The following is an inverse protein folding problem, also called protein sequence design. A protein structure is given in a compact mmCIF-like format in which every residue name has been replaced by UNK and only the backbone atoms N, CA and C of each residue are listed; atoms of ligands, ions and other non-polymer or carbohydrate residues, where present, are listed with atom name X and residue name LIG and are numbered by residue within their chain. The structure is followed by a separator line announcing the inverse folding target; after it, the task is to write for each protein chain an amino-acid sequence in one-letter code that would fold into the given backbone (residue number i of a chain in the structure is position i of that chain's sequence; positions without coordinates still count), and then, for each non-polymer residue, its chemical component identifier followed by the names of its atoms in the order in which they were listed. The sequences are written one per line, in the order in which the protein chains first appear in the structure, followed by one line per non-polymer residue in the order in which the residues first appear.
data_IF_364284079091
#
_entry.id   IF_364284079091
#
_cell.length_a   1.000
_cell.length_b   1.000
_cell.length_c   1.000
_cell.angle_alpha   90.00
_cell.angle_beta   90.00
_cell.angle_gamma   90.00
#
_symmetry.space_group_name_H-M   'P 1'
#
loop_
_entity.id
_entity.type
_entity.pdbx_description
1 polymer ?
#
# COMPACT_ATOMS: atom_id res chain seq x y z
N UNK A 1 -1.43 0.53 -45.32
CA UNK A 1 -0.34 0.96 -45.43
C UNK A 1 0.70 -0.61 -45.16
N UNK A 2 1.00 -1.05 -46.94
CA UNK A 2 1.70 -2.52 -46.80
C UNK A 2 3.45 -1.88 -45.65
N UNK A 3 3.75 -2.76 -45.04
CA UNK A 3 5.07 -3.37 -43.99
C UNK A 3 5.95 -3.78 -43.98
N UNK A 4 7.47 -2.83 -44.55
CA UNK A 4 8.45 -4.10 -44.76
C UNK A 4 8.62 -4.90 -44.55
N UNK A 5 8.99 -5.03 -42.78
CA UNK A 5 9.19 -6.35 -42.23
C UNK A 5 8.12 -5.97 -41.15
N UNK A 6 8.53 -7.51 -40.28
CA UNK A 6 7.59 -7.53 -38.71
C UNK A 6 7.70 -6.07 -37.59
N UNK A 7 8.81 -5.66 -37.43
CA UNK A 7 8.74 -4.82 -36.74
C UNK A 7 8.37 -3.52 -36.55
N UNK A 8 8.61 -2.66 -38.07
CA UNK A 8 7.56 -1.96 -38.35
C UNK A 8 6.39 -2.22 -37.85
N UNK A 9 5.51 -3.24 -38.68
CA UNK A 9 4.33 -3.14 -38.50
C UNK A 9 4.31 -3.23 -36.80
N UNK A 10 4.80 -3.80 -36.45
CA UNK A 10 4.36 -3.67 -34.70
C UNK A 10 4.77 -2.72 -34.17
N UNK A 11 5.75 -1.80 -34.58
CA UNK A 11 5.89 -0.44 -33.61
C UNK A 11 4.85 0.65 -34.36
N UNK A 12 4.45 0.28 -35.07
CA UNK A 12 3.11 0.94 -35.81
C UNK A 12 2.19 0.76 -34.85
N UNK A 13 1.53 0.13 -34.35
CA UNK A 13 0.64 -0.98 -33.49
C UNK A 13 0.66 -0.53 -32.29
N UNK A 14 1.93 -0.04 -31.80
CA UNK A 14 2.31 0.20 -30.78
C UNK A 14 2.21 1.49 -30.46
N UNK A 15 2.49 2.60 -31.40
CA UNK A 15 1.96 4.06 -31.30
C UNK A 15 0.57 3.77 -31.38
N UNK A 16 -0.19 3.19 -32.55
CA UNK A 16 -1.71 3.69 -32.30
C UNK A 16 -2.07 3.02 -30.58
N UNK A 17 -1.54 1.84 -30.12
CA UNK A 17 -2.20 1.42 -29.03
C UNK A 17 -2.08 2.30 -27.71
N UNK A 18 -0.39 3.06 -27.64
CA UNK A 18 -1.03 4.24 -26.78
C UNK A 18 -1.26 5.50 -27.19
N UNK A 19 -1.53 5.94 -28.42
CA UNK A 19 -2.76 6.77 -28.66
C UNK A 19 -4.19 7.15 -27.95
N UNK A 20 -4.44 5.34 -28.63
CA UNK A 20 -5.78 5.03 -28.13
C UNK A 20 -6.23 4.44 -26.93
N UNK A 21 -5.01 4.38 -26.07
CA UNK A 21 -5.15 3.56 -24.81
C UNK A 21 -6.16 4.12 -23.80
N UNK A 22 -7.00 4.29 -23.40
CA UNK A 22 -8.28 4.50 -22.22
C UNK A 22 -7.50 3.88 -21.29
N UNK A 23 -7.84 4.62 -20.41
CA UNK A 23 -7.74 4.65 -18.84
C UNK A 23 -8.77 4.10 -18.26
N UNK A 24 -8.47 3.04 -17.18
CA UNK A 24 -9.62 2.31 -16.49
C UNK A 24 -10.97 3.74 -15.63
N UNK A 25 -10.43 5.30 -15.41
CA UNK A 25 -10.89 5.61 -15.02
C UNK A 25 -12.35 6.54 -15.98
N UNK A 26 -12.15 6.13 -17.05
CA UNK A 26 -12.80 6.67 -18.42
C UNK A 26 -14.07 5.53 -18.55
N UNK A 27 -13.82 4.78 -17.79
CA UNK A 27 -15.16 3.59 -17.71
C UNK A 27 -15.68 3.55 -16.93
N UNK A 28 -17.35 3.41 -16.50
CA UNK A 28 -18.60 3.52 -15.86
C UNK A 28 -18.25 2.17 -15.18
N UNK A 29 -17.86 0.70 -15.76
CA UNK A 29 -17.56 -0.02 -14.45
C UNK A 29 -16.54 -0.36 -13.68
N UNK A 30 -15.68 0.52 -13.97
CA UNK A 30 -14.82 0.51 -12.55
C UNK A 30 -14.30 1.92 -11.26
N UNK A 31 -16.08 1.94 -11.05
CA UNK A 31 -16.44 2.79 -10.14
C UNK A 31 -15.34 3.00 -8.81
N UNK A 32 -15.33 1.90 -8.23
CA UNK A 32 -14.32 1.48 -7.09
C UNK A 32 -12.89 2.37 -6.95
N UNK A 33 -12.74 2.58 -8.18
CA UNK A 33 -11.47 3.52 -8.70
C UNK A 33 -11.43 4.98 -7.95
N UNK A 34 -12.71 5.59 -8.44
CA UNK A 34 -13.05 6.93 -7.61
C UNK A 34 -12.69 6.73 -6.06
N UNK A 35 -13.28 5.80 -5.45
CA UNK A 35 -13.22 5.60 -4.05
C UNK A 35 -11.70 5.60 -3.81
N UNK A 36 -11.27 4.55 -4.37
CA UNK A 36 -9.69 4.44 -4.16
C UNK A 36 -8.74 5.62 -4.15
N UNK A 37 -9.03 6.45 -5.24
CA UNK A 37 -8.34 8.11 -5.71
C UNK A 37 -8.59 8.76 -4.12
N UNK A 38 -9.81 8.68 -3.68
CA UNK A 38 -10.83 9.60 -2.28
C UNK A 38 -9.70 9.13 -1.45
N UNK A 39 -9.75 8.06 -0.96
CA UNK A 39 -8.97 7.62 0.22
C UNK A 39 -7.47 7.69 0.35
N UNK A 40 -6.60 7.31 -0.90
CA UNK A 40 -5.44 7.50 -1.03
C UNK A 40 -5.07 9.35 -0.88
N UNK A 41 -5.93 10.04 -1.45
CA UNK A 41 -5.52 11.41 -0.83
C UNK A 41 -5.68 11.65 0.39
N UNK A 42 -6.43 11.18 1.32
CA UNK A 42 -6.88 11.19 2.63
C UNK A 42 -5.83 10.62 3.41
N UNK A 43 -5.30 9.32 2.67
CA UNK A 43 -4.35 8.59 3.35
C UNK A 43 -2.69 10.02 2.91
N UNK A 44 -2.66 10.52 2.09
CA UNK A 44 -1.62 11.50 1.71
C UNK A 44 -1.55 12.14 3.06
N UNK A 45 -2.24 12.99 3.50
CA UNK A 45 -2.65 13.93 3.98
C UNK A 45 -2.46 13.79 4.96
N UNK A 46 -2.93 12.40 5.99
CA UNK A 46 -2.44 11.72 7.16
C UNK A 46 -1.14 11.56 7.18
N UNK A 47 -0.45 11.27 6.39
CA UNK A 47 0.93 10.79 6.01
C UNK A 47 1.88 11.96 6.06
N UNK A 48 1.64 13.25 5.51
CA UNK A 48 2.11 14.43 5.88
C UNK A 48 1.59 14.99 7.23
N UNK A 49 1.34 14.56 8.27
CA UNK A 49 1.04 14.56 9.59
C UNK A 49 2.16 14.40 10.20
N UNK A 50 2.97 13.12 9.53
CA UNK A 50 4.01 12.85 10.23
C UNK A 50 5.19 13.10 9.76
N UNK A 51 5.66 14.08 8.66
CA UNK A 51 6.61 15.03 8.41
C UNK A 51 7.74 15.85 9.86
N UNK A 52 8.49 15.53 10.06
CA UNK A 52 9.22 16.09 10.77
C UNK A 52 9.09 15.44 12.51
N UNK A 53 8.51 14.77 12.65
CA UNK A 53 8.09 13.87 13.57
C UNK A 53 9.77 13.48 14.83
N UNK A 54 10.50 12.33 13.58
CA UNK A 54 11.61 12.34 14.17
C UNK A 54 12.45 11.89 12.64
N UNK A 55 13.69 12.46 12.77
CA UNK A 55 14.68 11.63 11.66
C UNK A 55 14.91 10.91 11.65
N UNK A 56 15.35 10.37 13.18
CA UNK A 56 16.58 9.55 13.44
C UNK A 56 15.87 8.40 13.21
N UNK A 57 14.03 8.02 13.44
CA UNK A 57 13.16 7.27 13.52
C UNK A 57 13.61 6.99 12.26
N UNK A 58 13.50 7.57 11.12
CA UNK A 58 13.15 7.54 9.74
C UNK A 58 11.40 7.64 9.31
N UNK A 59 10.74 8.10 10.12
CA UNK A 59 9.38 8.09 10.07
C UNK A 59 8.87 8.78 8.94
N UNK A 60 9.50 9.93 8.73
CA UNK A 60 9.17 10.57 7.25
C UNK A 60 9.93 10.02 5.76
N UNK A 61 10.79 9.27 6.02
CA UNK A 61 11.57 8.71 4.53
C UNK A 61 9.92 7.66 4.34
N UNK A 62 9.78 6.68 5.43
CA UNK A 62 9.14 5.51 5.12
C UNK A 62 7.70 5.94 4.80
N UNK A 63 7.19 7.24 5.43
CA UNK A 63 6.14 7.72 5.39
C UNK A 63 6.02 8.10 3.50
N UNK A 64 6.81 8.91 3.16
CA UNK A 64 6.96 9.05 1.97
C UNK A 64 7.33 8.39 0.91
N UNK A 65 7.96 7.31 1.49
CA UNK A 65 8.09 5.77 0.32
C UNK A 65 6.96 5.32 0.38
N UNK A 66 6.05 5.25 1.75
CA UNK A 66 4.33 4.74 1.75
C UNK A 66 3.85 5.11 0.76
N UNK A 67 3.53 6.42 0.57
CA UNK A 67 2.43 7.16 -0.47
C UNK A 67 3.38 7.64 -1.31
N UNK A 68 4.59 7.14 -2.22
CA UNK A 68 4.83 6.97 -3.26
C UNK A 68 4.77 6.15 -4.01
N UNK A 69 4.81 4.81 -3.32
CA UNK A 69 4.27 3.52 -3.58
C UNK A 69 2.84 3.62 -3.70
N UNK A 70 2.13 3.78 -2.92
CA UNK A 70 0.55 3.90 -3.42
C UNK A 70 0.48 4.32 -4.54
N UNK A 71 0.67 5.82 -4.54
CA UNK A 71 0.26 6.62 -6.07
C UNK A 71 0.59 6.12 -7.24
N UNK A 72 2.21 5.26 -7.05
CA UNK A 72 2.90 4.57 -8.51
C UNK A 72 1.81 3.57 -8.75
N UNK A 73 1.78 2.34 -7.79
CA UNK A 73 0.54 1.51 -7.76
C UNK A 73 -1.01 1.73 -8.79
N UNK A 74 -1.62 2.79 -8.02
CA UNK A 74 -2.31 3.37 -8.88
C UNK A 74 -2.63 3.99 -9.41
N UNK A 75 -1.73 4.85 -10.00
CA UNK A 75 -1.30 5.25 -11.63
C UNK A 75 -1.12 3.83 -12.77
N UNK A 76 -0.40 2.68 -12.17
CA UNK A 76 -0.10 1.54 -13.00
C UNK A 76 -1.57 0.93 -13.31
N UNK A 77 -2.03 1.22 -12.34
CA UNK A 77 -3.65 0.14 -12.17
C UNK A 77 -4.56 0.91 -13.19
N UNK A 78 -4.67 1.95 -12.77
CA UNK A 78 -5.53 3.01 -13.77
C UNK A 78 -4.79 3.05 -15.15
N UNK A 79 -3.98 2.40 -15.51
CA UNK A 79 -3.41 2.50 -16.67
C UNK A 79 -3.43 0.79 -17.44
N UNK A 80 -3.84 0.00 -16.69
CA UNK A 80 -4.06 -1.27 -16.49
C UNK A 80 -2.55 -2.30 -16.77
N UNK A 81 -1.40 -1.69 -16.35
CA UNK A 81 -0.15 -2.25 -15.84
C UNK A 81 -0.36 -3.35 -14.31
N UNK A 82 -1.56 -4.44 -14.29
CA UNK A 82 -1.53 -4.91 -12.84
C UNK A 82 -0.70 -5.53 -12.56
N UNK A 83 0.45 -5.98 -13.26
CA UNK A 83 1.12 -6.88 -13.02
C UNK A 83 3.02 -6.05 -11.66
N UNK A 84 2.42 -4.82 -12.60
CA UNK A 84 3.75 -3.63 -11.89
C UNK A 84 3.05 -2.62 -11.01
N UNK A 85 1.81 -3.04 -11.47
CA UNK A 85 0.69 -2.42 -9.99
C UNK A 85 0.95 -3.05 -8.48
N UNK A 86 0.59 -4.51 -8.82
CA UNK A 86 0.68 -5.81 -7.32
C UNK A 86 1.96 -5.66 -6.80
N UNK A 87 3.08 -5.38 -7.48
CA UNK A 87 4.28 -5.81 -7.47
C UNK A 87 4.69 -3.83 -6.86
N UNK A 88 4.05 -3.38 -6.86
CA UNK A 88 4.54 -1.91 -5.80
C UNK A 88 3.64 -2.03 -4.86
N UNK A 89 2.27 -2.41 -5.19
CA UNK A 89 1.15 -2.20 -4.36
C UNK A 89 1.58 -3.13 -2.92
N UNK A 90 2.60 -4.24 -2.97
CA UNK A 90 3.62 -4.68 -2.22
C UNK A 90 4.39 -4.06 -1.76
N UNK A 91 5.50 -3.44 -2.33
CA UNK A 91 6.37 -2.81 -1.87
C UNK A 91 6.09 -1.56 -0.67
N UNK A 92 4.33 -1.14 -1.22
CA UNK A 92 3.46 0.00 -0.18
C UNK A 92 3.34 -0.93 1.14
N UNK A 93 3.26 -2.14 1.34
CA UNK A 93 2.91 -3.28 2.45
C UNK A 93 4.11 -2.92 3.43
N UNK A 94 4.94 -3.29 2.60
CA UNK A 94 6.49 -3.45 3.28
C UNK A 94 6.77 -1.68 4.20
N UNK A 95 7.02 -0.73 2.92
CA UNK A 95 7.18 0.68 3.74
C UNK A 95 6.27 0.82 4.74
N UNK A 96 4.63 0.34 4.55
CA UNK A 96 3.75 0.23 5.88
C UNK A 96 4.55 -0.21 7.47
N UNK A 97 4.88 -1.43 7.18
CA UNK A 97 5.31 -2.02 8.20
C UNK A 97 6.62 -1.21 8.89
N UNK A 98 7.23 -1.14 8.21
CA UNK A 98 8.51 -0.35 8.65
C UNK A 98 8.30 1.18 9.00
N UNK A 99 7.05 1.72 8.61
CA UNK A 99 6.85 2.61 8.77
C UNK A 99 5.95 3.01 10.43
N UNK A 100 5.02 1.74 10.41
CA UNK A 100 4.13 1.51 11.60
C UNK A 100 5.55 0.81 13.03
N UNK A 101 6.23 0.22 12.63
CA UNK A 101 7.38 -0.23 13.76
C UNK A 101 8.34 1.19 13.97
N UNK A 102 8.42 2.07 13.06
CA UNK A 102 9.20 3.38 13.63
C UNK A 102 8.49 4.35 14.14
N UNK A 103 6.96 4.11 13.77
CA UNK A 103 6.47 5.40 15.19
C UNK A 103 6.41 4.82 16.36
N UNK A 104 6.00 3.30 16.19
CA UNK A 104 6.34 2.39 17.70
C UNK A 104 7.85 2.91 18.76
N UNK A 105 8.92 2.78 17.76
CA UNK A 105 9.89 3.05 18.39
C UNK A 105 10.27 4.24 18.94
N UNK A 106 9.63 5.01 18.02
CA UNK A 106 9.90 6.29 18.43
C UNK A 106 8.51 7.05 20.31
N UNK A 107 7.77 6.15 19.79
CA UNK A 107 6.46 6.29 21.27
C UNK A 107 7.22 5.79 21.91
N UNK A 108 7.74 4.47 22.04
CA UNK A 108 8.33 4.03 23.18
C UNK A 108 9.74 4.80 24.29
N UNK A 109 10.80 5.27 23.19
CA UNK A 109 11.56 6.29 23.10
C UNK A 109 11.04 7.53 24.07
N UNK A 110 9.75 8.00 23.51
CA UNK A 110 9.08 9.46 24.52
C UNK A 110 8.74 9.07 25.63
N UNK A 111 8.05 7.63 25.86
CA UNK A 111 8.20 6.92 27.20
C UNK A 111 8.81 6.56 28.11
N UNK A 112 10.12 6.36 27.80
CA UNK A 112 11.04 6.29 28.17
C UNK A 112 12.08 6.96 29.03
N UNK A 113 11.84 8.49 27.78
CA UNK A 113 12.16 9.58 28.24
C UNK A 113 11.44 10.13 29.40
N UNK A 114 10.63 10.03 29.56
CA UNK A 114 9.08 10.66 30.33
C UNK A 114 9.75 9.85 31.80
N UNK A 115 9.70 8.42 31.88
CA UNK A 115 10.02 7.39 33.18
C UNK A 115 11.97 7.43 33.12
N UNK A 116 12.48 8.59 32.70
CA UNK A 116 13.89 8.89 33.25
C UNK A 116 14.75 7.89 32.68
N UNK A 117 14.59 7.31 31.50
CA UNK A 117 15.26 5.95 31.13
C UNK A 117 15.93 6.81 29.88
N UNK A 118 17.40 7.10 30.46
CA UNK A 118 17.92 7.88 29.02
C UNK A 118 18.56 6.64 27.79
N UNK A 119 18.76 5.37 28.27
CA UNK A 119 19.59 4.47 27.61
C UNK A 119 19.22 3.89 26.29
N UNK A 120 19.39 3.00 25.82
CA UNK A 120 18.73 2.07 24.34
C UNK A 120 18.53 0.79 24.82
N UNK A 121 17.16 0.95 25.27
CA UNK A 121 16.54 -0.45 25.84
C UNK A 121 16.35 -1.37 24.68
N UNK A 122 16.59 -2.70 25.00
CA UNK A 122 16.89 -4.09 23.99
C UNK A 122 15.67 -4.01 23.20
N UNK A 123 14.38 -3.42 23.56
CA UNK A 123 12.85 -3.10 22.87
C UNK A 123 13.10 -2.23 21.98
N UNK A 124 13.54 -0.83 22.18
CA UNK A 124 14.05 -0.08 20.91
C UNK A 124 15.02 -0.54 19.82
N UNK A 125 16.13 -1.57 20.21
CA UNK A 125 17.44 -2.21 19.44
C UNK A 125 16.22 -3.30 18.79
N UNK A 126 15.37 -4.00 19.38
CA UNK A 126 14.82 -4.95 18.31
C UNK A 126 14.12 -4.04 17.58
N UNK A 127 12.94 -2.92 17.73
CA UNK A 127 12.04 -2.89 16.55
C UNK A 127 12.99 -1.98 15.94
N UNK A 128 14.44 -1.49 16.17
CA UNK A 128 15.13 -0.87 14.95
C UNK A 128 15.70 -1.61 14.08
N UNK A 129 15.52 -3.36 14.58
CA UNK A 129 16.66 -4.41 14.04
C UNK A 129 15.42 -4.97 13.16
N UNK A 130 14.35 -4.41 13.24
CA UNK A 130 12.87 -5.15 12.31
C UNK A 130 12.86 -4.37 11.03
N UNK A 131 12.67 -2.99 11.37
CA UNK A 131 12.37 -1.88 10.08
C UNK A 131 13.93 -2.08 9.26
N UNK A 132 15.40 -1.62 9.90
CA UNK A 132 15.95 -1.72 9.06
C UNK A 132 16.83 -2.90 8.23
N UNK A 133 15.74 -4.03 8.66
CA UNK A 133 16.42 -5.24 8.29
C UNK A 133 16.17 -5.82 7.11
N UNK A 134 17.04 -6.37 6.10
CA UNK A 134 16.48 -7.00 4.85
C UNK A 134 15.83 -7.92 4.11
N UNK A 135 15.80 -8.89 5.99
CA UNK A 135 14.78 -10.21 5.97
C UNK A 135 13.18 -10.01 6.18
N UNK A 136 12.45 -9.22 4.95
CA UNK A 136 11.02 -9.29 5.12
C UNK A 136 10.37 -10.40 5.99
N UNK A 137 10.38 -11.72 6.03
CA UNK A 137 9.95 -13.00 6.94
C UNK A 137 9.61 -12.18 8.17
N UNK A 138 11.11 -11.63 8.58
CA UNK A 138 11.59 -10.46 10.26
C UNK A 138 10.37 -9.44 10.31
N UNK A 139 10.55 -9.05 9.36
CA UNK A 139 9.59 -7.47 9.10
C UNK A 139 7.85 -8.00 9.37
N UNK A 140 7.44 -8.45 8.61
CA UNK A 140 6.45 -9.38 8.51
C UNK A 140 5.56 -9.75 9.95
N UNK A 141 6.27 -10.73 10.23
CA UNK A 141 6.02 -11.59 11.60
C UNK A 141 6.40 -10.77 12.77
N UNK A 142 7.19 -10.20 12.94
CA UNK A 142 7.83 -9.15 13.77
C UNK A 142 6.71 -8.21 13.83
N UNK A 143 6.27 -7.40 13.26
CA UNK A 143 4.98 -6.54 12.84
C UNK A 143 3.90 -6.93 13.51
N UNK A 144 3.87 -8.80 13.38
CA UNK A 144 1.84 -8.59 13.89
C UNK A 144 1.93 -9.17 15.09
N UNK A 145 3.93 -9.22 15.83
CA UNK A 145 3.63 -9.54 16.89
C UNK A 145 4.10 -8.63 17.66
N UNK A 146 4.10 -7.25 17.54
CA UNK A 146 4.09 -5.79 18.18
C UNK A 146 2.90 -5.68 18.14
N UNK A 147 1.85 -5.86 17.29
CA UNK A 147 0.39 -5.61 17.40
C UNK A 147 -0.42 -6.31 17.91
N UNK A 148 -0.08 -7.65 18.68
CA UNK A 148 -0.72 -8.49 18.66
C UNK A 148 -2.10 -8.29 19.73
N UNK A 149 -1.73 -7.69 20.64
CA UNK A 149 -2.39 -6.88 22.13
C UNK A 149 -3.02 -5.89 21.32
N UNK A 150 -3.28 -5.66 20.55
CA UNK A 150 -3.98 -3.77 20.12
C UNK A 150 -5.25 -4.52 19.28
N UNK A 151 -5.85 -3.26 19.10
CA UNK A 151 -7.23 -2.92 18.94
C UNK A 151 -7.36 -3.34 17.24
N UNK A 152 -5.56 -3.15 16.30
CA UNK A 152 -5.54 -3.35 15.53
C UNK A 152 -5.11 -4.51 14.47
N UNK A 153 -4.92 -5.40 15.02
CA UNK A 153 -4.16 -6.90 15.32
C UNK A 153 -5.10 -7.38 13.98
N UNK A 154 -6.29 -7.64 13.99
CA UNK A 154 -7.21 -8.12 12.80
C UNK A 154 -6.91 -7.36 11.51
N UNK A 155 -6.71 -6.08 11.41
CA UNK A 155 -6.25 -4.98 10.35
C UNK A 155 -4.95 -5.24 9.72
N UNK A 156 -3.98 -5.92 10.92
CA UNK A 156 -2.69 -6.11 10.47
C UNK A 156 -2.13 -7.31 10.15
N UNK A 157 -3.20 -8.25 10.42
CA UNK A 157 -3.51 -9.63 9.73
C UNK A 157 -3.50 -9.79 8.51
N UNK A 158 -4.68 -8.84 8.44
CA UNK A 158 -5.45 -9.02 6.91
C UNK A 158 -4.53 -8.42 5.56
N UNK A 159 -3.64 -7.50 6.17
CA UNK A 159 -2.31 -6.42 5.61
C UNK A 159 -1.65 -7.60 5.51
N UNK A 160 -0.88 -8.50 6.24
CA UNK A 160 -0.38 -9.20 6.27
C UNK A 160 -0.61 -10.37 5.46
N UNK A 161 -1.84 -10.64 4.93
CA UNK A 161 -2.53 -12.12 3.85
C UNK A 161 -2.40 -11.25 2.35
N UNK A 162 -3.11 -10.18 2.36
CA UNK A 162 -2.73 -9.27 1.37
C UNK A 162 -1.25 -9.35 0.71
N UNK A 163 0.01 -8.92 1.68
CA UNK A 163 1.41 -9.08 1.58
C UNK A 163 1.72 -10.83 0.38
N UNK A 164 1.37 -11.75 1.46
CA UNK A 164 1.22 -12.96 1.22
C UNK A 164 0.54 -13.23 -0.34
N UNK A 165 -0.32 -13.04 -0.73
CA UNK A 165 -0.74 -12.79 -1.47
C UNK A 165 -0.26 -12.56 -3.08
N UNK A 166 0.29 -11.40 -3.03
CA UNK A 166 1.18 -10.52 -3.50
C UNK A 166 2.88 -10.78 -3.71
N UNK A 167 3.17 -11.39 -2.87
CA UNK A 167 4.27 -11.97 -2.83
C UNK A 167 4.18 -13.25 -3.44
N UNK A 168 3.17 -14.48 -3.69
CA UNK A 168 3.40 -15.39 -4.21
C UNK A 168 3.13 -15.25 -5.67
N UNK A 169 2.00 -14.05 -6.03
CA UNK A 169 2.38 -13.58 -7.52
C UNK A 169 3.69 -13.03 -8.05
N UNK A 170 4.48 -12.99 -7.54
CA UNK A 170 5.91 -12.50 -8.14
C UNK A 170 6.60 -13.57 -8.02
N UNK A 171 6.44 -15.03 -7.79
CA UNK A 171 7.20 -15.71 -7.63
C UNK A 171 6.97 -17.24 -8.48
N UNK A 172 5.41 -17.42 -8.63
CA UNK A 172 5.39 -17.68 -10.14
C UNK A 172 5.84 -17.09 -10.97
N UNK A 173 6.91 -18.43 -11.46
CA UNK A 173 7.48 -17.90 -12.80
C UNK A 173 6.30 -18.83 -14.09
N UNK A 174 5.31 -18.73 -13.85
CA UNK A 174 4.36 -18.87 -14.68
C UNK A 174 4.32 -18.27 -16.00
N UNK A 175 5.32 -19.23 -16.74
CA UNK A 175 4.79 -18.77 -17.62
C UNK A 175 3.70 -18.59 -18.54
N UNK A 176 2.83 -18.82 -17.75
CA UNK A 176 1.05 -17.75 -17.81
C UNK A 176 0.79 -17.07 -18.22
N UNK A 177 1.31 -16.25 -16.59
CA UNK A 177 0.91 -14.98 -16.16
C UNK A 177 1.45 -13.66 -16.94
N UNK A 178 3.13 -14.12 -17.31
CA UNK A 178 3.61 -13.46 -18.76
C UNK A 178 3.77 -14.90 -19.55
N UNK A 179 2.68 -14.17 -20.58
CA UNK A 179 2.07 -14.79 -21.73
C UNK A 179 3.38 -13.93 -22.49
N UNK A 180 4.44 -14.44 -23.57
CA UNK A 180 5.27 -13.58 -24.00
C UNK A 180 4.36 -13.04 -25.14
N UNK A 181 3.30 -11.72 -24.74
CA UNK A 181 2.83 -11.10 -26.05
C UNK A 181 3.97 -11.30 -27.27
N UNK A 182 3.62 -11.83 -28.42
CA UNK A 182 4.58 -12.05 -28.89
C UNK A 182 4.46 -10.47 -29.89
N UNK A 183 3.33 -9.27 -29.88
CA UNK A 183 3.41 -8.18 -30.48
C UNK A 183 2.18 -7.25 -29.28
N UNK A 184 3.43 -6.17 -29.07
CA UNK A 184 2.29 -5.25 -28.31
C UNK A 184 0.54 -4.73 -28.58
N UNK A 185 0.27 -5.69 -29.49
CA UNK A 185 -1.28 -5.13 -29.54
C UNK A 185 -1.66 -6.15 -28.27
N UNK A 186 -1.71 -7.37 -28.23
CA UNK A 186 -1.90 -7.99 -26.61
C UNK A 186 -1.94 -7.23 -25.44
N UNK A 187 -1.49 -6.27 -25.19
CA UNK A 187 -1.60 -5.11 -24.45
C UNK A 187 -3.05 -4.69 -24.11
N UNK A 188 -3.66 -4.94 -25.50
CA UNK A 188 -5.03 -4.01 -25.71
C UNK A 188 -6.25 -5.15 -25.32
N UNK A 189 -6.58 -5.99 -24.52
CA UNK A 189 -6.92 -7.08 -23.97
C UNK A 189 -7.50 -7.14 -22.98
N UNK A 190 -8.60 -6.16 -22.17
CA UNK A 190 -9.17 -5.59 -20.98
C UNK A 190 -9.39 -7.35 -20.12
N UNK A 191 -9.05 -7.68 -19.54
CA UNK A 191 -9.66 -8.82 -18.30
C UNK A 191 -10.39 -8.09 -17.14
N UNK A 192 -11.85 -8.05 -17.94
CA UNK A 192 -12.77 -7.09 -16.73
C UNK A 192 -12.72 -7.42 -15.15
N UNK A 193 -13.07 -9.16 -15.20
CA UNK A 193 -12.94 -9.86 -13.90
C UNK A 193 -11.63 -9.47 -13.55
N UNK A 194 -10.78 -9.79 -14.12
CA UNK A 194 -9.09 -9.54 -13.26
C UNK A 194 -9.04 -8.25 -12.87
N UNK A 195 -9.40 -7.69 -13.66
CA UNK A 195 -9.33 -5.96 -13.34
C UNK A 195 -10.23 -5.88 -11.73
N UNK A 196 -11.72 -5.79 -12.06
CA UNK A 196 -12.41 -5.40 -10.92
C UNK A 196 -11.97 -6.41 -9.36
N UNK A 197 -11.57 -7.35 -9.81
CA UNK A 197 -11.11 -8.02 -8.43
C UNK A 197 -9.63 -7.27 -7.82
N UNK A 198 -8.64 -6.99 -8.75
CA UNK A 198 -8.03 -6.57 -8.08
C UNK A 198 -8.03 -5.05 -7.74
N UNK A 199 -8.96 -4.63 -8.22
CA UNK A 199 -9.33 -2.74 -7.84
C UNK A 199 -10.20 -3.39 -6.26
N UNK A 200 -10.87 -4.28 -6.31
CA UNK A 200 -11.13 -4.37 -4.74
C UNK A 200 -10.50 -4.67 -3.76
N UNK A 201 -9.23 -6.04 -4.16
CA UNK A 201 -7.93 -6.29 -3.52
C UNK A 201 -7.45 -4.66 -2.66
N UNK A 202 -7.03 -3.78 -4.08
CA UNK A 202 -6.34 -2.50 -3.56
C UNK A 202 -7.18 -1.54 -2.72
N UNK A 203 -8.11 -1.78 -2.77
CA UNK A 203 -9.49 -1.21 -1.84
C UNK A 203 -8.81 -1.43 -0.46
N UNK A 204 -9.13 -3.25 -0.35
CA UNK A 204 -9.25 -3.63 1.43
C UNK A 204 -7.37 -3.11 1.61
N UNK A 205 -6.41 -3.47 0.46
CA UNK A 205 -5.16 -2.53 1.20
C UNK A 205 -5.10 -1.38 2.12
N UNK A 206 -5.85 -0.39 0.92
CA UNK A 206 -5.98 0.60 1.45
C UNK A 206 -6.62 1.33 2.43
N UNK A 207 -8.02 0.49 2.81
CA UNK A 207 -8.91 0.27 4.19
C UNK A 207 -7.91 0.16 5.48
N UNK A 208 -6.77 -0.84 5.32
CA UNK A 208 -6.73 -1.71 6.01
C UNK A 208 -5.07 -0.59 6.80
N UNK A 209 -4.74 -0.02 5.81
CA UNK A 209 -3.48 0.87 5.87
C UNK A 209 -4.16 2.08 6.78
N UNK A 210 -5.08 2.56 6.76
CA UNK A 210 -5.48 4.03 6.74
C UNK A 210 -6.35 3.48 8.21
N UNK A 211 -7.07 2.52 8.65
CA UNK A 211 -7.48 2.56 9.91
C UNK A 211 -6.29 2.33 10.94
N UNK A 212 -5.01 1.23 10.57
CA UNK A 212 -3.65 1.35 11.23
C UNK A 212 -3.11 2.77 11.32
N UNK A 213 -3.11 3.67 9.84
CA UNK A 213 -2.35 5.15 10.28
C UNK A 213 -3.51 5.58 11.64
N UNK A 214 -4.73 5.28 11.96
CA UNK A 214 -5.38 6.32 12.74
C UNK A 214 -4.97 5.91 13.94
N UNK A 215 -5.08 4.54 13.90
CA UNK A 215 -4.44 3.63 15.20
C UNK A 215 -3.12 4.67 15.52
N UNK A 216 -2.06 4.81 14.64
CA UNK A 216 -0.62 5.02 15.34
C UNK A 216 -0.64 6.82 15.07
N UNK A 217 -1.84 7.50 14.68
CA UNK A 217 -1.74 8.87 14.94
C UNK A 217 -2.33 9.44 16.30
N UNK A 218 -3.15 7.87 16.72
CA UNK A 218 -3.71 8.39 17.90
C UNK A 218 -2.53 7.90 19.36
N UNK A 219 -1.79 6.79 18.69
CA UNK A 219 -0.64 6.40 19.55
C UNK A 219 -0.13 7.78 19.70
N UNK A 220 0.48 8.79 18.63
CA UNK A 220 1.06 9.91 18.68
C UNK A 220 0.80 11.10 19.03
N UNK A 221 -1.32 11.45 19.65
CA UNK A 221 -1.44 12.07 19.85
C UNK A 221 -2.11 13.28 18.76
N UNK A 222 -1.97 12.70 17.49
CA UNK A 222 -2.23 13.82 16.70
C UNK A 222 -3.21 13.77 16.12
N UNK A 223 -4.10 14.63 16.42
CA UNK A 223 -5.63 14.76 15.60
C UNK A 223 -5.38 15.19 14.46
N UNK A 224 -7.02 14.18 14.29
CA UNK A 224 -7.52 13.67 12.98
C UNK A 224 -8.84 14.10 12.87
N UNK A 225 -9.17 14.80 11.70
CA UNK A 225 -10.30 15.29 11.83
C UNK A 225 -11.49 14.24 11.33
N UNK A 226 -12.68 14.46 11.98
CA UNK A 226 -14.28 14.17 12.01
C UNK A 226 -14.23 13.66 9.72
N UNK A 227 -14.02 14.25 9.19
CA UNK A 227 -14.40 14.39 7.69
C UNK A 227 -13.33 13.24 7.01
N UNK A 228 -11.73 13.32 7.73
CA UNK A 228 -11.00 12.33 7.21
C UNK A 228 -11.07 10.75 7.62
N UNK A 229 -11.80 10.91 8.84
CA UNK A 229 -12.58 9.50 9.27
C UNK A 229 -13.58 9.06 8.43
N UNK A 230 -14.86 9.87 8.35
CA UNK A 230 -15.62 9.46 7.36
C UNK A 230 -15.38 8.95 5.99
N UNK A 231 -14.39 9.85 5.44
CA UNK A 231 -13.55 9.25 4.01
C UNK A 231 -13.37 7.51 4.30
N UNK A 232 -12.56 7.53 5.14
CA UNK A 232 -12.03 6.52 5.37
C UNK A 232 -13.53 5.17 5.70
N UNK A 233 -14.36 5.16 6.54
CA UNK A 233 -15.19 4.92 6.83
C UNK A 233 -16.13 4.26 5.60
N UNK A 234 -15.91 5.26 4.25
CA UNK A 234 -16.83 4.49 3.27
C UNK A 234 -16.44 3.35 2.46
N UNK A 235 -17.46 2.64 2.00
CA UNK A 235 -17.00 1.33 1.80
C UNK A 235 -16.12 0.75 3.14
N UNK A 236 -16.16 0.72 4.01
CA UNK A 236 -15.62 -0.36 5.19
C UNK A 236 -16.37 -1.64 5.16
N UNK A 237 -16.41 -3.01 5.32
CA UNK A 237 -16.76 -3.39 5.90
C UNK A 237 -16.69 -3.48 6.98
N UNK A 238 -18.21 -4.30 7.61
CA UNK A 238 -18.60 -4.50 9.47
C UNK A 238 -17.59 -4.34 10.12
N UNK A 239 -16.53 -5.82 10.17
CA UNK A 239 -15.07 -5.61 10.42
C UNK A 239 -14.64 -4.34 10.84
N UNK A 240 -13.99 -3.74 9.90
CA UNK A 240 -13.40 -2.91 10.02
C UNK A 240 -13.59 -1.96 10.15
N UNK A 241 -15.37 -1.39 10.49
CA UNK A 241 -15.85 -0.46 11.11
C UNK A 241 -15.82 -0.62 12.38
N UNK A 242 -16.10 -1.78 13.31
CA UNK A 242 -15.60 -2.06 14.49
C UNK A 242 -14.88 -2.13 14.51
N UNK A 243 -13.23 -2.41 14.29
CA UNK A 243 -12.13 -1.67 14.29
C UNK A 243 -11.97 -0.15 14.72
N UNK A 244 -12.35 0.92 13.42
CA UNK A 244 -12.33 1.96 13.58
C UNK A 244 -12.83 2.43 14.55
N UNK A 245 -14.29 2.33 15.06
CA UNK A 245 -15.02 2.46 16.36
C UNK A 245 -14.35 2.35 17.72
N UNK A 246 -13.45 0.84 17.45
CA UNK A 246 -12.64 1.21 18.97
C UNK A 246 -11.57 2.10 18.69
N UNK A 247 -10.66 2.62 17.67
CA UNK A 247 -9.94 4.05 17.48
C UNK A 247 -10.14 4.69 18.50
N UNK A 248 -11.68 5.31 18.09
CA UNK A 248 -12.43 7.37 18.53
C UNK A 248 -13.47 6.62 19.19
#
# INVERSE_FOLDING_TARGET
MEFSNLYERDYFKYKTFVKERKFLFEDNQFKNLEKIYIKLYTISELLNLLDGIDKKSMIGDFSKELKNSLVISFDLLNMNYLNSSKQILRSSIESFFRLSLSILRFYEYRKNISNKIYGSTDSLKKLKSLYTGQAVYRLTSGTINYFEDTDIISTIKILNDCYSELSGNVHVNATTNFSPQKFLEDYSKFDNETIMNFINFYLEVINCIAIALFYLLKVLDIPVTKRQIQVVEMGLDNNMELVLNKIF
#
